data_IF_969249337733
#
_entry.id   IF_969249337733
#
_cell.length_a   1.000
_cell.length_b   1.000
_cell.length_c   1.000
_cell.angle_alpha   90.00
_cell.angle_beta   90.00
_cell.angle_gamma   90.00
#
_symmetry.space_group_name_H-M   'P 1'
#
loop_
_entity.id
_entity.type
_entity.pdbx_description
1 polymer ?
#
# COMPACT_ATOMS: atom_id res chain seq x y z
N UNK A 1 14.73 78.99 51.06
CA UNK A 1 14.16 77.96 51.60
C UNK A 1 13.67 77.27 49.45
N UNK A 2 14.45 76.76 49.41
CA UNK A 2 14.03 76.94 47.73
C UNK A 2 14.72 75.37 46.98
N UNK A 3 15.19 75.14 48.13
CA UNK A 3 15.69 73.33 47.96
C UNK A 3 14.73 71.74 48.25
N UNK A 4 14.12 72.86 49.43
CA UNK A 4 13.09 71.23 50.26
C UNK A 4 12.16 71.03 49.14
N UNK A 5 11.54 72.25 48.15
CA UNK A 5 10.38 72.16 47.48
C UNK A 5 10.54 71.35 46.40
N UNK A 6 11.84 71.54 46.40
CA UNK A 6 12.55 70.37 44.65
C UNK A 6 12.89 69.28 44.60
N UNK A 7 12.93 69.26 45.83
CA UNK A 7 13.73 67.79 46.53
C UNK A 7 12.10 66.77 46.73
N UNK A 8 10.72 67.70 47.26
CA UNK A 8 9.68 67.02 47.10
C UNK A 8 8.94 66.80 46.04
N UNK A 9 9.12 67.66 44.54
CA UNK A 9 8.75 67.29 43.39
C UNK A 9 9.76 66.42 43.10
N UNK A 10 11.12 66.21 43.21
CA UNK A 10 12.05 65.26 42.34
C UNK A 10 11.30 63.34 43.06
N UNK A 11 11.01 63.72 44.38
CA UNK A 11 10.57 62.64 45.02
C UNK A 11 8.84 62.27 44.55
N UNK A 12 8.02 63.11 44.15
CA UNK A 12 6.92 63.00 43.68
C UNK A 12 7.09 62.21 42.65
N UNK A 13 7.48 62.71 41.85
CA UNK A 13 8.02 62.08 40.29
C UNK A 13 8.19 60.65 40.53
N UNK A 14 9.30 60.31 41.22
CA UNK A 14 10.16 58.63 41.23
C UNK A 14 8.95 57.77 41.98
N UNK A 15 8.48 58.44 43.26
CA UNK A 15 7.22 57.41 43.66
C UNK A 15 6.04 57.30 42.90
N UNK A 16 5.83 58.22 42.34
CA UNK A 16 4.78 57.93 41.09
C UNK A 16 5.36 56.93 40.32
N UNK A 17 6.33 57.16 39.61
CA UNK A 17 7.40 55.95 38.99
C UNK A 17 7.36 54.61 39.62
N UNK A 18 7.98 54.60 40.39
CA UNK A 18 7.92 53.70 41.53
C UNK A 18 6.31 52.85 41.91
N UNK A 19 5.13 53.06 41.50
CA UNK A 19 3.69 52.78 42.35
C UNK A 19 4.01 52.84 43.63
N UNK A 20 4.42 53.87 44.42
CA UNK A 20 4.52 53.69 45.74
C UNK A 20 3.12 54.40 46.54
N UNK A 21 2.45 54.00 46.62
CA UNK A 21 1.02 54.58 47.70
C UNK A 21 1.29 55.77 48.41
N UNK A 22 1.55 56.73 48.18
CA UNK A 22 1.51 58.06 49.54
C UNK A 22 0.50 57.77 50.22
N UNK A 23 -0.86 57.86 50.26
CA UNK A 23 -1.74 58.13 50.66
C UNK A 23 -2.46 56.99 51.37
N UNK A 24 -1.70 55.45 50.76
CA UNK A 24 -2.28 54.36 51.55
C UNK A 24 -1.40 54.08 53.02
N UNK A 25 0.30 54.75 52.85
CA UNK A 25 1.47 54.93 53.93
C UNK A 25 0.74 55.74 54.82
N UNK A 26 0.30 56.88 54.13
CA UNK A 26 0.10 57.66 55.47
C UNK A 26 -1.49 57.89 56.35
N UNK A 27 -2.44 56.31 55.58
CA UNK A 27 -3.95 55.73 55.72
C UNK A 27 -4.75 57.31 55.47
N UNK A 28 -4.57 57.54 54.20
CA UNK A 28 -5.42 59.16 54.57
C UNK A 28 -6.03 58.84 52.96
N UNK A 29 -7.22 59.47 52.82
CA UNK A 29 -8.23 59.13 51.40
C UNK A 29 -7.09 60.41 50.27
N UNK A 30 -7.45 60.10 49.14
CA UNK A 30 -6.84 61.35 48.13
C UNK A 30 -7.70 62.46 47.98
N UNK A 31 -9.06 62.33 48.70
CA UNK A 31 -9.56 63.89 48.89
C UNK A 31 -9.29 64.62 50.61
N UNK A 32 -8.35 63.85 51.19
CA UNK A 32 -8.06 64.13 52.87
C UNK A 32 -7.01 65.55 52.18
N UNK A 33 -7.78 66.49 53.38
CA UNK A 33 -7.22 67.72 53.32
C UNK A 33 -5.72 67.99 53.55
N UNK A 34 -4.88 69.43 53.56
CA UNK A 34 -3.34 69.24 53.98
C UNK A 34 -3.16 69.51 55.51
N UNK A 35 -4.20 70.21 56.57
CA UNK A 35 -4.52 69.43 57.82
C UNK A 35 -4.87 68.25 58.61
N UNK A 36 -5.56 67.77 57.57
CA UNK A 36 -5.79 66.65 58.03
C UNK A 36 -4.67 65.40 57.72
N UNK A 37 -4.19 65.29 56.70
CA UNK A 37 -2.55 64.48 56.14
C UNK A 37 -1.78 64.34 57.22
N UNK A 38 -1.46 66.34 57.74
CA UNK A 38 -0.22 66.69 58.97
C UNK A 38 -0.83 65.86 59.99
N UNK A 39 -2.33 65.86 60.66
CA UNK A 39 -2.77 65.25 61.52
C UNK A 39 -3.10 63.59 62.08
N UNK A 40 -2.86 62.94 60.50
CA UNK A 40 -3.09 61.65 60.04
C UNK A 40 -1.38 61.33 60.11
N UNK A 41 -0.77 62.05 59.56
CA UNK A 41 0.91 61.62 59.80
C UNK A 41 1.57 62.00 60.94
N UNK A 42 1.04 62.76 62.04
CA UNK A 42 1.41 62.87 63.38
C UNK A 42 0.40 62.05 64.36
N UNK A 43 -0.46 61.22 63.85
CA UNK A 43 -0.63 60.08 64.72
C UNK A 43 0.12 58.60 64.71
N UNK A 44 0.31 58.80 62.86
CA UNK A 44 1.38 57.54 62.52
C UNK A 44 2.54 57.41 62.89
N UNK A 45 3.17 58.35 62.89
CA UNK A 45 4.84 58.52 62.91
C UNK A 45 5.09 58.06 64.55
N UNK A 46 3.94 58.39 65.34
CA UNK A 46 3.87 57.48 66.61
C UNK A 46 4.53 56.32 66.82
N UNK A 47 4.11 55.32 65.74
CA UNK A 47 4.34 53.93 65.48
C UNK A 47 5.31 53.40 64.91
N UNK A 48 5.98 54.32 63.70
CA UNK A 48 7.23 54.39 63.11
C UNK A 48 8.35 55.24 63.78
N UNK A 49 8.60 55.86 64.67
CA UNK A 49 9.17 56.89 65.38
C UNK A 49 10.57 55.96 66.04
N UNK A 50 11.88 56.07 65.97
CA UNK A 50 12.83 55.55 65.79
C UNK A 50 13.16 55.21 67.84
N UNK A 51 12.64 56.48 68.54
CA UNK A 51 12.62 56.48 69.47
C UNK A 51 11.41 55.18 70.42
N UNK A 52 10.50 54.78 69.49
CA UNK A 52 8.85 53.73 70.13
C UNK A 52 9.27 52.59 68.91
N UNK A 53 9.51 52.49 68.00
CA UNK A 53 9.46 51.54 67.45
C UNK A 53 10.77 50.36 67.71
N UNK A 54 11.81 50.94 68.61
CA UNK A 54 12.76 50.20 69.00
C UNK A 54 13.24 49.14 68.07
N UNK A 55 13.07 47.82 68.44
CA UNK A 55 13.83 46.66 67.93
C UNK A 55 13.08 46.19 66.25
N UNK A 56 11.44 46.99 66.11
CA UNK A 56 10.70 47.04 65.11
C UNK A 56 11.28 48.00 63.94
N UNK A 57 12.12 49.20 64.56
CA UNK A 57 12.28 50.41 63.36
C UNK A 57 12.48 49.81 62.06
N UNK A 58 11.97 50.67 60.93
CA UNK A 58 12.44 50.28 59.66
C UNK A 58 12.83 51.80 59.14
N UNK A 59 14.09 51.88 58.79
CA UNK A 59 14.49 53.27 58.51
C UNK A 59 14.41 53.73 57.05
N UNK A 60 13.79 52.34 56.40
CA UNK A 60 13.50 53.09 54.93
C UNK A 60 12.34 53.35 54.71
N UNK A 61 11.27 52.44 55.71
CA UNK A 61 9.89 52.94 55.68
C UNK A 61 9.99 54.50 56.33
N UNK A 62 10.36 54.60 57.60
CA UNK A 62 10.72 56.08 58.32
C UNK A 62 10.48 56.95 57.23
N UNK A 63 11.85 56.65 56.82
CA UNK A 63 12.34 58.00 55.39
C UNK A 63 11.00 58.04 54.61
N UNK A 64 10.78 56.92 53.91
CA UNK A 64 9.19 56.56 53.28
C UNK A 64 8.28 57.38 53.56
N UNK A 65 7.98 57.37 55.03
CA UNK A 65 6.66 58.76 55.77
C UNK A 65 7.23 59.59 55.94
N UNK A 66 8.41 60.29 55.87
CA UNK A 66 8.92 61.23 56.22
C UNK A 66 8.63 62.11 54.54
N UNK A 67 9.11 61.30 53.48
CA UNK A 67 9.07 61.80 52.14
C UNK A 67 7.52 61.69 51.87
N UNK A 68 6.57 60.77 52.37
CA UNK A 68 5.33 61.18 52.12
C UNK A 68 4.32 61.86 52.66
N UNK A 69 5.05 62.23 54.11
CA UNK A 69 4.30 63.63 54.49
C UNK A 69 4.67 64.88 53.71
N UNK A 70 6.05 65.35 53.38
CA UNK A 70 6.34 66.23 52.28
C UNK A 70 5.79 66.16 51.40
N UNK A 71 5.55 65.23 50.53
CA UNK A 71 5.19 65.50 48.94
C UNK A 71 3.40 65.73 49.12
N UNK A 72 3.09 65.11 50.10
CA UNK A 72 1.50 65.30 50.08
C UNK A 72 1.11 66.60 51.08
N UNK A 73 1.61 66.76 51.94
CA UNK A 73 1.84 68.33 52.52
C UNK A 73 2.20 69.74 51.40
N UNK A 74 3.22 69.43 50.21
CA UNK A 74 3.19 70.40 49.60
C UNK A 74 1.89 70.73 48.29
N UNK A 75 1.11 71.55 47.67
CA UNK A 75 0.14 70.82 47.28
C UNK A 75 1.00 71.24 45.72
N UNK A 76 1.51 71.86 44.88
CA UNK A 76 2.66 71.84 43.89
C UNK A 76 3.31 70.04 43.57
N UNK A 77 3.83 69.94 44.58
CA UNK A 77 4.61 68.14 44.27
C UNK A 77 2.94 66.96 44.64
N UNK A 78 2.49 67.35 45.30
CA UNK A 78 1.21 66.64 45.88
C UNK A 78 -0.10 66.22 43.98
N UNK A 79 0.26 67.31 43.57
CA UNK A 79 -0.43 68.16 42.23
C UNK A 79 0.46 66.82 41.15
N UNK A 80 1.73 67.20 41.16
CA UNK A 80 3.10 66.32 40.09
C UNK A 80 2.62 64.92 40.51
N UNK A 81 3.04 64.24 41.37
CA UNK A 81 2.92 63.00 42.03
C UNK A 81 1.04 62.04 41.30
N UNK A 82 -0.44 63.03 41.62
CA UNK A 82 -1.22 62.79 41.30
C UNK A 82 -1.36 62.56 39.34
N UNK A 83 -0.74 63.79 39.09
CA UNK A 83 -0.87 63.97 37.51
C UNK A 83 -0.04 62.39 36.68
N UNK A 84 1.43 62.11 37.73
CA UNK A 84 2.60 61.28 37.47
C UNK A 84 1.35 59.98 37.40
N UNK A 85 0.98 59.67 38.40
CA UNK A 85 0.38 58.58 38.86
C UNK A 85 -1.05 57.96 37.68
N UNK A 86 -1.50 59.54 37.37
CA UNK A 86 -2.67 59.44 36.19
C UNK A 86 -2.44 59.10 34.64
N UNK A 87 -1.19 59.62 34.48
CA UNK A 87 -0.73 59.62 33.15
C UNK A 87 -0.30 58.09 32.72
N UNK A 88 0.50 57.50 33.93
CA UNK A 88 0.73 56.34 33.73
C UNK A 88 -0.34 55.11 33.49
N UNK A 89 -1.51 55.48 34.41
CA UNK A 89 -2.50 54.66 34.33
C UNK A 89 -3.06 55.24 33.07
N UNK A 90 -3.43 55.71 32.38
CA UNK A 90 -3.58 55.79 30.89
C UNK A 90 -2.69 55.49 30.20
N UNK A 91 -1.19 55.83 30.14
CA UNK A 91 -0.59 54.93 29.39
C UNK A 91 -0.94 53.27 29.53
N UNK A 92 -0.68 52.78 30.25
CA UNK A 92 -1.28 51.30 30.58
C UNK A 92 -2.46 51.05 29.86
N UNK A 93 -3.43 52.11 30.14
CA UNK A 93 -4.95 51.72 29.39
C UNK A 93 -4.78 51.94 27.74
N UNK A 94 -3.94 53.06 27.55
CA UNK A 94 -4.08 53.16 26.28
C UNK A 94 -3.16 51.84 25.11
N UNK A 95 -1.92 51.49 25.82
CA UNK A 95 -0.91 49.90 25.81
C UNK A 95 -2.07 49.36 25.58
N UNK A 96 -3.13 48.50 26.76
CA UNK A 96 -3.62 47.59 26.75
C UNK A 96 -5.01 47.78 25.46
N UNK A 97 -5.43 49.10 25.17
CA UNK A 97 -6.51 49.17 24.07
C UNK A 97 -5.54 48.66 22.56
N UNK A 98 -4.45 49.07 22.40
CA UNK A 98 -3.63 48.90 21.31
C UNK A 98 -3.02 47.43 21.36
N UNK A 99 -2.60 46.85 22.09
CA UNK A 99 -2.42 45.17 22.26
C UNK A 99 -3.50 44.64 21.82
N UNK A 100 -5.10 45.14 22.46
CA UNK A 100 -6.36 44.28 21.90
C UNK A 100 -6.35 44.93 20.61
N UNK A 101 -6.27 45.58 19.99
CA UNK A 101 -6.94 45.65 18.58
C UNK A 101 -5.27 44.94 17.73
N UNK A 102 -4.32 45.00 17.66
CA UNK A 102 -3.60 44.06 17.54
C UNK A 102 -3.87 42.99 17.20
N UNK A 103 -4.32 42.29 18.74
CA UNK A 103 -4.56 40.92 18.53
C UNK A 103 -5.82 40.34 17.84
N UNK A 104 -7.02 41.72 17.51
CA UNK A 104 -7.98 41.27 16.64
C UNK A 104 -7.71 41.41 15.11
N UNK A 105 -6.34 42.55 14.90
CA UNK A 105 -6.29 41.97 13.57
C UNK A 105 -5.10 41.04 13.07
N UNK A 106 -4.29 40.68 13.75
CA UNK A 106 -3.69 39.28 13.92
C UNK A 106 -5.04 38.02 13.50
N UNK A 107 -5.56 37.96 14.65
CA UNK A 107 -6.65 36.68 14.84
C UNK A 107 -7.51 37.22 13.27
N UNK A 108 -7.64 38.17 12.52
CA UNK A 108 -9.12 38.37 11.57
C UNK A 108 -7.79 37.89 10.01
N UNK A 109 -5.95 38.28 10.66
CA UNK A 109 -6.09 37.89 9.08
C UNK A 109 -5.64 36.49 9.08
N UNK A 110 -4.98 35.81 10.54
CA UNK A 110 -5.13 34.32 10.51
C UNK A 110 -6.31 33.47 9.94
N UNK A 111 -7.65 34.19 10.37
CA UNK A 111 -8.69 33.34 9.66
C UNK A 111 -8.87 34.03 8.21
N UNK A 112 -8.77 34.70 7.98
CA UNK A 112 -8.41 35.11 6.47
C UNK A 112 -7.70 33.96 5.78
N UNK A 113 -6.67 34.36 6.40
CA UNK A 113 -5.43 33.21 5.84
C UNK A 113 -5.93 31.24 5.65
N UNK A 114 -6.44 31.10 6.68
CA UNK A 114 -6.91 29.82 6.96
C UNK A 114 -7.75 29.59 6.18
N UNK A 115 -8.89 30.37 5.62
CA UNK A 115 -10.15 30.42 4.94
C UNK A 115 -9.61 30.43 3.41
N UNK A 116 -8.56 31.32 2.80
CA UNK A 116 -8.12 30.97 2.03
C UNK A 116 -7.48 29.75 1.26
N UNK A 117 -6.51 29.29 2.71
CA UNK A 117 -5.88 27.93 2.17
C UNK A 117 -7.17 26.99 2.35
N UNK A 118 -8.15 26.85 3.27
CA UNK A 118 -8.64 25.71 3.12
C UNK A 118 -9.55 25.49 1.53
N UNK A 119 -9.85 27.31 1.07
CA UNK A 119 -10.76 27.04 0.07
C UNK A 119 -9.86 26.55 -1.55
N UNK A 120 -8.21 26.50 -1.23
CA UNK A 120 -7.40 26.29 -1.91
C UNK A 120 -7.47 24.69 -1.88
N UNK A 121 -7.29 23.93 -0.88
CA UNK A 121 -7.01 22.48 -0.50
C UNK A 121 -8.79 22.35 -1.11
N UNK A 122 -9.78 22.81 -0.73
CA UNK A 122 -10.91 22.28 -1.44
C UNK A 122 -11.13 22.17 -2.82
N UNK A 123 -10.36 22.97 -3.46
CA UNK A 123 -10.29 23.30 -5.04
C UNK A 123 -9.52 22.04 -5.64
N UNK A 124 -8.00 22.09 -4.80
CA UNK A 124 -7.23 20.97 -4.95
C UNK A 124 -7.59 19.30 -4.77
N UNK A 125 -8.13 19.37 -3.70
CA UNK A 125 -8.79 17.85 -3.69
C UNK A 125 -10.09 17.80 -5.15
N UNK A 126 -10.74 18.51 -5.09
CA UNK A 126 -11.89 18.55 -5.92
C UNK A 126 -11.33 18.29 -7.81
N UNK A 127 -10.30 19.19 -7.78
CA UNK A 127 -9.26 19.44 -9.20
C UNK A 127 -8.87 17.27 -9.14
N UNK A 128 -8.33 16.85 -7.93
CA UNK A 128 -7.55 15.59 -7.97
C UNK A 128 -8.68 14.32 -8.28
N UNK A 129 -10.08 14.82 -7.39
CA UNK A 129 -10.71 13.70 -8.07
C UNK A 129 -11.21 13.38 -8.97
N UNK A 130 -11.64 14.75 -9.56
CA UNK A 130 -12.02 14.98 -11.19
C UNK A 130 -11.01 14.09 -11.74
N UNK A 131 -9.68 14.65 -12.19
CA UNK A 131 -8.71 13.83 -12.80
C UNK A 131 -8.52 12.47 -12.21
N UNK A 132 -8.67 11.83 -11.42
CA UNK A 132 -9.33 10.26 -10.99
C UNK A 132 -10.45 9.93 -12.05
N UNK A 133 -11.40 10.38 -11.71
CA UNK A 133 -12.29 9.77 -12.45
C UNK A 133 -12.19 9.72 -13.52
N UNK A 134 -11.87 10.71 -14.22
CA UNK A 134 -11.45 10.86 -15.40
C UNK A 134 -10.44 10.04 -15.99
N UNK A 135 -9.34 10.18 -15.32
CA UNK A 135 -8.25 8.63 -15.31
C UNK A 135 -9.00 7.88 -15.48
N UNK A 136 -10.31 6.73 -14.60
CA UNK A 136 -10.25 5.73 -14.68
C UNK A 136 -11.50 5.71 -15.87
N UNK A 137 -12.26 6.68 -15.86
CA UNK A 137 -13.51 6.40 -17.29
C UNK A 137 -12.61 6.41 -18.49
N UNK A 138 -11.42 6.92 -18.70
CA UNK A 138 -10.45 6.70 -20.29
C UNK A 138 -10.06 4.80 -19.76
N UNK A 139 -9.67 4.80 -18.70
CA UNK A 139 -9.17 3.36 -18.67
C UNK A 139 -10.43 2.06 -18.70
N UNK A 140 -11.44 2.63 -18.50
CA UNK A 140 -12.44 1.53 -18.59
C UNK A 140 -12.88 1.85 -19.62
N UNK A 141 -12.95 2.78 -20.54
CA UNK A 141 -12.68 3.03 -22.14
C UNK A 141 -11.69 2.18 -22.60
N UNK A 142 -10.76 1.81 -22.56
CA UNK A 142 -9.85 1.32 -22.95
C UNK A 142 -9.70 0.48 -22.94
N UNK A 143 -10.10 -0.75 -21.86
CA UNK A 143 -10.56 -1.78 -21.34
C UNK A 143 -11.87 -3.07 -22.60
N UNK A 144 -12.90 -1.75 -22.56
CA UNK A 144 -14.46 -2.03 -23.31
C UNK A 144 -13.83 -2.10 -24.59
N UNK A 145 -12.58 -1.38 -25.32
CA UNK A 145 -12.21 -1.23 -26.44
C UNK A 145 -11.11 -2.67 -26.93
N UNK A 146 -10.39 -2.88 -25.47
CA UNK A 146 -9.14 -3.93 -26.00
C UNK A 146 -9.91 -4.97 -25.91
N UNK A 147 -11.06 -5.25 -24.74
CA UNK A 147 -12.06 -6.74 -24.82
C UNK A 147 -13.09 -6.75 -26.34
N UNK A 148 -13.39 -5.24 -26.67
CA UNK A 148 -14.36 -5.41 -28.09
C UNK A 148 -12.81 -5.85 -29.01
N UNK A 149 -11.99 -5.55 -29.66
CA UNK A 149 -11.28 -5.89 -30.61
C UNK A 149 -10.50 -7.14 -29.98
N UNK A 150 -10.16 -7.92 -28.78
CA UNK A 150 -9.81 -9.30 -28.86
C UNK A 150 -11.31 -10.04 -29.15
N UNK A 151 -12.76 -9.62 -28.92
CA UNK A 151 -13.98 -10.65 -29.56
C UNK A 151 -13.55 -10.68 -30.87
N UNK A 152 -12.73 -9.38 -31.51
CA UNK A 152 -13.04 -9.14 -33.40
C UNK A 152 -12.21 -10.41 -33.78
N UNK A 153 -11.00 -9.62 -32.70
CA UNK A 153 -9.58 -11.03 -33.54
C UNK A 153 -9.99 -12.53 -33.12
N UNK A 154 -11.12 -13.07 -31.82
CA UNK A 154 -10.70 -14.34 -31.67
C UNK A 154 -11.91 -14.79 -32.84
N UNK A 155 -12.89 -14.14 -33.25
CA UNK A 155 -14.08 -13.78 -34.53
C UNK A 155 -12.86 -14.06 -35.72
N UNK A 156 -12.03 -13.27 -35.58
CA UNK A 156 -11.53 -13.23 -37.07
C UNK A 156 -10.89 -15.01 -37.04
N UNK A 157 -9.93 -15.10 -36.38
CA UNK A 157 -8.95 -16.29 -35.76
C UNK A 157 -9.79 -18.09 -36.52
N UNK A 158 -11.20 -17.49 -35.81
CA UNK A 158 -12.72 -18.55 -36.10
C UNK A 158 -12.68 -18.24 -37.91
N UNK A 159 -12.80 -17.39 -38.17
CA UNK A 159 -12.66 -17.68 -39.64
C UNK A 159 -12.19 -17.91 -40.31
N UNK A 160 -11.05 -17.53 -39.98
CA UNK A 160 -9.39 -18.33 -41.19
C UNK A 160 -9.36 -19.90 -40.54
N UNK A 161 -9.76 -20.79 -39.48
CA UNK A 161 -10.01 -21.22 -39.32
C UNK A 161 -10.82 -22.08 -39.87
N UNK A 162 -11.70 -22.02 -39.70
CA UNK A 162 -12.97 -22.55 -40.81
C UNK A 162 -12.67 -22.64 -42.62
N UNK A 163 -12.41 -21.07 -42.96
CA UNK A 163 -11.52 -21.16 -44.16
C UNK A 163 -10.53 -22.36 -44.56
N UNK A 164 -9.58 -22.57 -43.79
CA UNK A 164 -8.54 -23.65 -43.29
C UNK A 164 -9.46 -25.38 -43.61
N UNK A 165 -10.11 -25.36 -42.38
CA UNK A 165 -10.89 -26.69 -42.74
C UNK A 165 -11.19 -26.99 -43.78
N UNK A 166 -12.17 -25.44 -44.52
CA UNK A 166 -12.86 -25.91 -45.73
C UNK A 166 -11.66 -26.61 -47.36
N UNK A 167 -10.18 -25.44 -46.91
CA UNK A 167 -9.46 -26.04 -47.94
C UNK A 167 -8.94 -27.32 -47.83
N UNK A 168 -8.57 -27.58 -46.49
CA UNK A 168 -8.30 -29.14 -46.49
C UNK A 168 -9.23 -29.67 -46.86
N UNK A 169 -10.46 -29.62 -46.68
CA UNK A 169 -11.77 -30.64 -47.31
C UNK A 169 -11.46 -30.78 -48.43
N UNK A 170 -11.00 -29.52 -49.08
CA UNK A 170 -11.56 -29.29 -50.42
C UNK A 170 -10.31 -30.20 -51.16
N UNK A 171 -8.82 -30.22 -50.71
CA UNK A 171 -7.86 -30.86 -51.01
C UNK A 171 -8.15 -32.01 -50.83
N UNK A 172 -8.47 -32.91 -49.88
CA UNK A 172 -8.88 -34.04 -49.37
C UNK A 172 -9.88 -34.53 -50.59
N UNK A 173 -10.54 -33.72 -50.43
CA UNK A 173 -11.67 -34.05 -52.42
C UNK A 173 -10.66 -33.89 -53.62
N UNK A 174 -10.02 -33.40 -53.92
CA UNK A 174 -9.36 -32.96 -54.81
C UNK A 174 -7.79 -34.14 -54.84
N UNK A 175 -7.79 -34.96 -54.35
CA UNK A 175 -6.71 -35.68 -53.65
C UNK A 175 -7.68 -37.08 -54.40
N UNK A 176 -8.78 -37.46 -53.06
CA UNK A 176 -9.57 -38.89 -53.45
C UNK A 176 -9.52 -38.66 -55.28
N UNK A 177 -10.27 -37.29 -55.53
CA UNK A 177 -10.58 -37.75 -57.08
C UNK A 177 -9.36 -37.88 -58.20
N UNK A 178 -8.12 -37.21 -58.21
CA UNK A 178 -7.39 -37.30 -58.35
C UNK A 178 -6.60 -38.49 -58.40
N UNK A 179 -6.35 -39.67 -57.17
CA UNK A 179 -6.38 -41.12 -57.25
C UNK A 179 -7.82 -41.90 -57.94
N UNK A 180 -8.94 -41.26 -57.45
CA UNK A 180 -9.59 -42.22 -57.83
C UNK A 180 -9.68 -41.87 -59.73
N UNK A 181 -9.08 -40.79 -60.32
CA UNK A 181 -9.05 -41.12 -61.89
C UNK A 181 -7.60 -42.21 -62.38
N UNK A 182 -6.57 -42.02 -60.94
CA UNK A 182 -5.10 -42.39 -61.32
C UNK A 182 -5.63 -43.85 -61.44
N UNK A 183 -6.63 -44.29 -60.27
CA UNK A 183 -6.58 -45.82 -60.10
C UNK A 183 -7.24 -46.29 -61.70
N UNK A 184 -8.47 -45.55 -61.69
CA UNK A 184 -9.03 -46.10 -63.29
C UNK A 184 -8.19 -45.79 -64.56
N UNK A 185 -7.61 -44.77 -64.35
CA UNK A 185 -6.33 -45.37 -65.74
C UNK A 185 -5.21 -46.17 -65.01
N UNK A 186 -5.11 -46.76 -63.72
CA UNK A 186 -4.28 -48.03 -63.74
C UNK A 186 -5.24 -48.97 -63.49
N UNK A 187 -6.40 -49.18 -63.47
CA UNK A 187 -7.21 -50.34 -63.65
C UNK A 187 -7.37 -50.64 -65.28
N UNK A 188 -7.67 -49.14 -66.17
CA UNK A 188 -7.82 -49.56 -67.65
C UNK A 188 -6.63 -50.29 -68.50
N UNK A 189 -5.09 -50.00 -67.72
CA UNK A 189 -4.00 -50.17 -68.03
C UNK A 189 -3.09 -51.44 -67.17
N UNK A 190 -3.68 -51.94 -66.39
CA UNK A 190 -3.18 -52.92 -65.47
C UNK A 190 -4.11 -54.50 -65.02
N UNK A 191 -3.97 -55.37 -65.71
CA UNK A 191 -4.45 -56.39 -65.27
C UNK A 191 -3.57 -57.08 -64.04
N UNK A 192 -4.74 -56.41 -62.59
CA UNK A 192 -4.57 -56.56 -61.55
C UNK A 192 -4.33 -58.08 -60.97
N UNK A 193 -2.91 -58.35 -60.71
CA UNK A 193 -2.48 -59.35 -59.93
C UNK A 193 -2.41 -59.43 -58.34
N UNK A 194 -3.05 -59.52 -57.81
CA UNK A 194 -2.91 -59.45 -56.30
C UNK A 194 -2.02 -60.05 -55.38
N UNK A 195 -1.20 -59.85 -54.88
CA UNK A 195 -0.15 -59.92 -53.66
C UNK A 195 -0.99 -60.00 -52.50
N UNK A 196 -0.55 -61.29 -52.03
CA UNK A 196 -0.71 -61.99 -50.47
C UNK A 196 -0.14 -61.39 -49.32
N UNK A 197 -0.39 -60.62 -48.10
CA UNK A 197 -0.10 -60.37 -47.22
C UNK A 197 0.84 -61.22 -46.65
N UNK A 198 1.79 -61.52 -45.53
CA UNK A 198 2.37 -62.69 -44.69
C UNK A 198 1.37 -63.09 -43.72
N UNK A 199 1.15 -64.28 -43.28
CA UNK A 199 0.22 -64.99 -42.42
C UNK A 199 0.89 -64.25 -40.80
N UNK A 200 -0.79 -64.08 -39.94
CA UNK A 200 -0.86 -63.34 -38.98
C UNK A 200 -0.66 -64.86 -38.14
N UNK A 201 0.28 -64.18 -36.72
CA UNK A 201 1.02 -64.96 -35.51
C UNK A 201 -0.63 -65.38 -35.46
N UNK A 202 -0.16 -66.73 -34.24
CA UNK A 202 -1.58 -67.60 -33.97
C UNK A 202 -2.06 -68.23 -34.62
N UNK A 203 -1.86 -68.77 -36.01
CA UNK A 203 -2.16 -69.81 -37.19
C UNK A 203 -2.07 -71.18 -36.99
N UNK A 204 -1.40 -71.14 -36.08
CA UNK A 204 -1.13 -72.71 -35.45
C UNK A 204 -1.78 -72.66 -33.91
N UNK A 205 -2.15 -74.29 -34.38
CA UNK A 205 -2.75 -74.95 -33.12
C UNK A 205 -1.77 -75.84 -32.37
N UNK A 206 -0.52 -75.23 -31.73
CA UNK A 206 0.35 -75.66 -31.00
C UNK A 206 -0.22 -76.22 -29.52
N UNK A 207 -0.19 -77.66 -29.21
CA UNK A 207 -0.39 -77.94 -27.59
C UNK A 207 0.29 -77.35 -26.50
N UNK A 208 -0.35 -76.38 -25.68
CA UNK A 208 0.69 -75.99 -24.56
C UNK A 208 1.61 -76.34 -23.70
N UNK A 209 1.77 -78.28 -23.74
CA UNK A 209 2.65 -78.87 -23.60
C UNK A 209 3.76 -79.23 -24.25
N UNK A 210 3.92 -77.85 -25.23
CA UNK A 210 4.74 -78.39 -26.00
C UNK A 210 5.98 -77.78 -25.75
N UNK A 211 7.17 -78.50 -25.74
CA UNK A 211 8.57 -78.22 -25.15
C UNK A 211 9.73 -77.65 -26.56
N UNK A 212 9.99 -76.10 -26.13
CA UNK A 212 10.72 -75.73 -26.87
C UNK A 212 11.98 -75.16 -26.35
N UNK A 213 13.06 -75.54 -26.25
CA UNK A 213 14.56 -75.51 -26.05
C UNK A 213 15.35 -73.90 -26.43
N UNK A 214 15.21 -72.83 -25.51
CA UNK A 214 15.18 -71.53 -26.15
C UNK A 214 15.84 -70.46 -24.94
N UNK A 215 17.58 -70.75 -25.39
CA UNK A 215 18.11 -70.01 -24.54
C UNK A 215 18.95 -71.15 -23.80
N UNK A 216 18.88 -72.57 -23.88
CA UNK A 216 19.97 -73.54 -23.27
C UNK A 216 18.67 -74.52 -21.78
N UNK A 217 17.58 -73.62 -21.87
CA UNK A 217 16.08 -74.16 -21.10
C UNK A 217 15.12 -74.79 -21.52
N UNK A 218 14.79 -75.79 -21.20
CA UNK A 218 13.22 -76.04 -21.95
C UNK A 218 12.38 -75.27 -21.29
N UNK A 219 11.52 -74.43 -22.31
CA UNK A 219 10.64 -73.81 -21.93
C UNK A 219 9.28 -74.01 -22.64
N UNK A 220 7.64 -74.39 -21.88
CA UNK A 220 6.47 -74.47 -22.72
C UNK A 220 5.94 -73.73 -23.50
N UNK A 221 5.82 -74.04 -24.17
CA UNK A 221 4.77 -73.16 -25.40
C UNK A 221 3.92 -72.20 -24.46
N UNK A 222 2.90 -72.71 -23.35
CA UNK A 222 2.34 -71.85 -22.86
C UNK A 222 3.36 -70.79 -21.84
N UNK A 223 4.63 -71.06 -21.78
CA UNK A 223 5.33 -69.90 -21.13
C UNK A 223 5.48 -68.79 -21.70
N UNK A 224 6.00 -69.06 -22.87
CA UNK A 224 5.97 -68.13 -24.01
C UNK A 224 4.86 -66.85 -24.47
N UNK A 225 3.34 -67.68 -24.35
CA UNK A 225 2.41 -67.36 -24.57
C UNK A 225 2.47 -66.24 -23.47
N UNK A 226 2.26 -66.79 -21.90
CA UNK A 226 2.32 -66.09 -20.59
C UNK A 226 3.44 -64.94 -20.94
N UNK A 227 4.75 -64.95 -21.17
CA UNK A 227 5.32 -63.90 -21.16
C UNK A 227 5.28 -62.70 -22.18
N UNK A 228 4.20 -63.03 -23.28
CA UNK A 228 4.12 -62.38 -24.31
C UNK A 228 2.76 -61.41 -23.81
N UNK A 229 2.25 -62.10 -22.96
CA UNK A 229 0.71 -61.69 -22.48
C UNK A 229 1.17 -60.52 -21.08
N UNK A 230 2.31 -60.57 -20.46
CA UNK A 230 2.50 -60.08 -19.05
C UNK A 230 3.49 -59.07 -19.75
N UNK A 231 4.18 -58.78 -20.81
CA UNK A 231 4.62 -57.75 -20.94
C UNK A 231 3.25 -57.26 -22.36
N UNK A 232 2.12 -57.45 -22.97
CA UNK A 232 1.24 -56.76 -23.31
C UNK A 232 0.27 -56.36 -21.95
N UNK A 233 0.55 -56.84 -20.68
CA UNK A 233 -0.26 -56.25 -19.96
C UNK A 233 0.60 -54.98 -19.36
N UNK A 234 1.99 -55.41 -18.41
CA UNK A 234 2.45 -54.25 -18.22
C UNK A 234 2.98 -52.56 -19.66
N UNK A 235 2.43 -52.83 -21.14
CA UNK A 235 1.97 -52.08 -21.71
C UNK A 235 1.11 -51.06 -21.91
N UNK A 236 -0.13 -52.30 -21.36
CA UNK A 236 -1.34 -51.48 -20.76
C UNK A 236 -1.18 -50.62 -19.25
N UNK A 237 -0.53 -51.27 -18.50
CA UNK A 237 -0.77 -50.64 -17.15
C UNK A 237 0.08 -49.56 -17.17
N UNK A 238 1.00 -49.42 -18.33
CA UNK A 238 2.32 -48.02 -18.03
C UNK A 238 0.82 -46.71 -19.24
N UNK A 239 -0.07 -47.57 -19.88
CA UNK A 239 -0.92 -46.54 -20.70
C UNK A 239 -2.00 -45.86 -19.91
N UNK A 240 -2.38 -46.77 -18.48
CA UNK A 240 -3.28 -46.67 -17.60
C UNK A 240 -2.92 -45.38 -16.81
N UNK A 241 -1.65 -45.63 -16.27
CA UNK A 241 -0.98 -44.84 -14.87
C UNK A 241 -0.57 -43.29 -15.25
N UNK A 242 -1.03 -42.48 -16.38
CA UNK A 242 -1.13 -41.34 -16.56
C UNK A 242 -0.08 -40.21 -16.84
N UNK A 243 1.10 -41.15 -17.48
CA UNK A 243 1.39 -39.43 -18.20
C UNK A 243 2.13 -38.32 -17.37
N UNK A 244 3.54 -39.00 -16.65
CA UNK A 244 4.78 -37.71 -16.09
C UNK A 244 5.58 -37.81 -17.24
N UNK A 245 6.55 -36.63 -17.16
CA UNK A 245 6.70 -35.99 -18.46
C UNK A 245 8.36 -36.34 -18.75
N UNK A 246 9.13 -36.69 -17.76
CA UNK A 246 10.52 -37.36 -17.93
C UNK A 246 11.09 -37.94 -17.08
N UNK A 247 11.62 -39.47 -17.88
CA UNK A 247 11.95 -40.59 -17.97
C UNK A 247 11.30 -41.93 -17.89
N UNK A 248 10.62 -41.77 -19.15
CA UNK A 248 9.62 -43.46 -19.75
C UNK A 248 10.05 -43.57 -21.25
N UNK A 249 11.05 -43.00 -22.06
CA UNK A 249 11.13 -43.70 -23.11
C UNK A 249 11.60 -44.82 -23.34
N UNK A 250 12.63 -44.84 -22.30
CA UNK A 250 13.62 -46.07 -22.38
C UNK A 250 12.86 -47.22 -21.90
N UNK A 251 11.99 -47.62 -21.06
CA UNK A 251 11.25 -48.15 -20.24
C UNK A 251 10.04 -48.36 -21.25
N UNK A 252 9.32 -47.90 -21.95
CA UNK A 252 8.55 -48.50 -22.77
C UNK A 252 9.32 -48.43 -24.30
N UNK A 253 10.62 -48.04 -24.37
CA UNK A 253 11.27 -48.83 -25.70
C UNK A 253 11.65 -49.99 -25.37
N UNK A 254 11.96 -50.56 -24.01
CA UNK A 254 11.91 -51.76 -23.14
C UNK A 254 11.03 -52.94 -23.29
N UNK A 255 10.25 -52.11 -23.02
CA UNK A 255 8.73 -53.13 -23.06
C UNK A 255 8.24 -53.44 -24.24
N UNK A 256 8.48 -52.81 -25.47
CA UNK A 256 8.07 -52.81 -26.79
C UNK A 256 9.26 -54.49 -27.09
N UNK A 257 10.32 -53.89 -27.36
CA UNK A 257 11.16 -55.11 -27.15
C UNK A 257 11.02 -56.45 -27.02
N UNK A 258 10.82 -56.25 -25.43
CA UNK A 258 10.27 -57.69 -24.98
C UNK A 258 8.87 -58.46 -25.49
N UNK A 259 8.02 -57.52 -25.91
CA UNK A 259 7.22 -57.81 -26.86
C UNK A 259 7.09 -58.65 -27.68
N UNK A 260 8.35 -57.58 -28.97
CA UNK A 260 8.51 -58.70 -30.18
C UNK A 260 9.54 -60.07 -30.03
N UNK A 261 10.59 -59.53 -28.83
CA UNK A 261 11.16 -60.53 -28.82
C UNK A 261 10.42 -62.42 -28.61
N UNK A 262 9.69 -61.59 -27.65
CA UNK A 262 8.16 -62.91 -27.27
C UNK A 262 7.28 -63.52 -28.52
N UNK A 263 7.19 -62.43 -29.22
CA UNK A 263 6.24 -62.72 -30.80
C UNK A 263 7.06 -63.60 -31.55
N UNK A 264 8.47 -63.66 -31.56
CA UNK A 264 9.19 -64.05 -32.39
C UNK A 264 9.73 -65.20 -31.83
N UNK A 265 10.01 -65.60 -30.39
CA UNK A 265 10.00 -66.57 -29.67
C UNK A 265 8.60 -67.60 -30.19
N UNK A 266 7.63 -67.24 -30.24
CA UNK A 266 6.41 -67.61 -29.94
C UNK A 266 6.36 -68.29 -31.86
N UNK A 267 6.95 -67.53 -32.64
CA UNK A 267 6.52 -67.75 -34.19
C UNK A 267 7.91 -68.79 -34.17
N UNK A 268 9.13 -68.64 -33.52
CA UNK A 268 10.05 -69.33 -33.83
C UNK A 268 9.67 -71.29 -33.29
N UNK A 269 8.67 -71.61 -32.04
CA UNK A 269 8.01 -72.66 -31.54
C UNK A 269 7.29 -73.16 -32.53
N UNK A 270 5.97 -72.22 -32.92
CA UNK A 270 4.75 -72.41 -34.23
C UNK A 270 5.75 -73.16 -35.20
N UNK A 271 6.90 -72.72 -35.56
CA UNK A 271 7.56 -73.08 -36.94
C UNK A 271 8.55 -74.58 -36.42
N UNK A 272 9.04 -74.83 -35.31
CA UNK A 272 9.14 -75.79 -35.09
C UNK A 272 8.47 -77.01 -35.04
N UNK A 273 7.30 -76.85 -34.52
CA UNK A 273 6.34 -77.63 -33.73
C UNK A 273 5.66 -77.89 -35.31
N UNK A 274 5.63 -77.22 -36.76
CA UNK A 274 5.23 -77.25 -38.23
C UNK A 274 6.60 -78.10 -38.78
N UNK A 275 6.98 -78.18 -38.44
CA UNK A 275 8.36 -79.09 -38.72
C UNK A 275 8.18 -80.45 -38.16
N UNK A 276 8.14 -80.43 -36.98
CA UNK A 276 7.92 -81.98 -36.70
C UNK A 276 6.84 -82.73 -36.62
N UNK A 277 5.61 -82.00 -37.06
CA UNK A 277 4.14 -82.47 -37.67
C UNK A 277 4.25 -83.05 -39.18
N UNK A 278 5.35 -81.99 -39.51
CA UNK A 278 5.16 -82.50 -40.96
C UNK A 278 6.54 -82.87 -41.25
N UNK A 279 6.99 -83.90 -40.18
CA UNK A 279 7.95 -84.65 -40.74
C UNK A 279 6.96 -86.59 -39.64
N UNK A 280 5.72 -86.50 -39.50
CA UNK A 280 5.51 -87.33 -39.13
C UNK A 280 4.25 -87.74 -40.23
#
# INVERSE_FOLDING_TARGET
MSDDNKDALRFAAEYAEKNVDLYDLLGVDALTSKDDIRRAWRKRSLAYHPDKAGDKFDPEKWELFERARDILSDDNARATYDAAMKAKLLRKQERAAMDKERQRFADDLEAAENAARQQQQAKQQKDTEMLQKERERLAELQRMRDEENSRQAAAAQEMDDMAEARRRLKERKEEKAKRKEAKERMKSSSLYKKQEKGPANGAVDVPGDYAVEIDGQRKMYWELVCEKLRARQALTDMDQMGNGPDMQDDTMQGLQQTMSTAKQRIYDAELAYQREIGTS
#
